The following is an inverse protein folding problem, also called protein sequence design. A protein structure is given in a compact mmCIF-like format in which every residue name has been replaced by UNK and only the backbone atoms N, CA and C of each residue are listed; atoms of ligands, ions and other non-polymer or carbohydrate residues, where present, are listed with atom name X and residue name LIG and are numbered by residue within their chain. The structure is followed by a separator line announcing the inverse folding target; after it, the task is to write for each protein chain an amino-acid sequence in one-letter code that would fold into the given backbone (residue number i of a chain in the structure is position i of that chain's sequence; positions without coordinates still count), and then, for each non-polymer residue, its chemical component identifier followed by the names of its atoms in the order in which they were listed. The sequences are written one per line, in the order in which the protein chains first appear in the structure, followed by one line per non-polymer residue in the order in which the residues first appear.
data_IF_112969658357
#
_entry.id   IF_112969658357
#
_cell.length_a   1.000
_cell.length_b   1.000
_cell.length_c   1.000
_cell.angle_alpha   90.00
_cell.angle_beta   90.00
_cell.angle_gamma   90.00
#
_symmetry.space_group_name_H-M   'P 1'
#
loop_
_entity.id
_entity.type
_entity.pdbx_description
1 polymer ?
#
# COMPACT_ATOMS: atom_id res chain seq x y z
N UNK A 1 -67.46 6.06 9.67
CA UNK A 1 -66.31 6.56 9.02
C UNK A 1 -66.31 7.54 9.37
N UNK A 2 -64.98 7.83 9.66
CA UNK A 2 -63.60 8.75 9.08
C UNK A 2 -63.44 9.71 10.55
N UNK A 3 -61.94 8.83 10.88
CA UNK A 3 -60.86 9.06 12.24
C UNK A 3 -60.29 10.66 11.13
N UNK A 4 -60.07 11.47 12.50
CA UNK A 4 -59.00 12.44 12.31
C UNK A 4 -57.65 12.31 11.48
N UNK A 5 -57.31 12.81 10.58
CA UNK A 5 -55.49 12.94 10.32
C UNK A 5 -54.89 13.57 11.68
N UNK A 6 -54.49 13.08 12.27
CA UNK A 6 -53.04 13.52 12.84
C UNK A 6 -52.25 14.29 11.72
N UNK A 7 -51.78 15.33 12.09
CA UNK A 7 -50.47 16.44 11.17
C UNK A 7 -49.54 15.27 11.96
N UNK A 8 -48.49 14.21 11.11
CA UNK A 8 -47.31 13.82 11.00
C UNK A 8 -46.31 15.16 10.61
N UNK A 9 -45.31 15.80 11.35
CA UNK A 9 -44.58 16.46 11.34
C UNK A 9 -43.57 15.24 11.09
N UNK A 10 -42.92 15.69 9.59
CA UNK A 10 -41.44 14.52 9.65
C UNK A 10 -40.57 14.77 11.00
N UNK A 11 -40.49 13.89 11.60
CA UNK A 11 -38.68 14.07 12.39
C UNK A 11 -37.52 13.78 11.19
N UNK A 12 -36.91 15.01 11.40
CA UNK A 12 -35.58 14.33 10.74
C UNK A 12 -35.02 14.09 12.24
N UNK A 13 -33.51 13.34 11.91
CA UNK A 13 -33.08 12.52 12.38
C UNK A 13 -31.89 13.50 13.16
N UNK A 14 -32.11 13.68 14.64
CA UNK A 14 -31.48 14.71 14.95
C UNK A 14 -29.99 13.69 15.47
N UNK A 15 -28.81 13.92 14.62
CA UNK A 15 -27.72 13.34 14.54
C UNK A 15 -27.30 13.77 15.97
N UNK A 16 -27.21 12.94 17.03
CA UNK A 16 -26.71 12.79 18.07
C UNK A 16 -25.25 13.07 18.18
N UNK A 17 -23.98 13.94 18.94
CA UNK A 17 -22.83 13.71 18.62
C UNK A 17 -22.14 12.26 18.84
N UNK A 18 -23.09 11.69 19.27
CA UNK A 18 -22.61 10.64 19.94
C UNK A 18 -22.49 9.52 19.15
N UNK A 19 -23.60 9.20 18.17
CA UNK A 19 -24.12 8.72 16.97
C UNK A 19 -22.80 9.54 15.77
N UNK A 20 -22.51 10.29 15.62
CA UNK A 20 -21.27 11.29 14.83
C UNK A 20 -20.06 10.07 14.92
N UNK A 21 -19.57 10.27 16.99
CA UNK A 21 -18.61 9.27 17.25
C UNK A 21 -18.62 8.30 16.62
N UNK A 22 -19.95 6.88 16.98
CA UNK A 22 -19.75 5.82 16.71
C UNK A 22 -19.92 5.66 15.54
N UNK A 23 -20.15 6.27 14.40
CA UNK A 23 -19.72 5.98 13.26
C UNK A 23 -18.41 6.47 12.62
N UNK A 24 -18.11 7.77 13.03
CA UNK A 24 -16.32 7.98 12.73
C UNK A 24 -15.36 6.92 13.36
N UNK A 25 -15.60 6.35 14.27
CA UNK A 25 -14.99 5.24 14.65
C UNK A 25 -15.12 3.76 14.00
N UNK A 26 -16.82 3.46 13.17
CA UNK A 26 -16.86 2.50 12.46
C UNK A 26 -16.09 2.89 11.31
N UNK A 27 -15.82 4.22 10.57
CA UNK A 27 -15.04 4.11 9.56
C UNK A 27 -13.32 4.54 9.78
N UNK A 28 -13.24 4.48 10.60
CA UNK A 28 -11.39 4.28 11.31
C UNK A 28 -11.08 2.63 11.25
N UNK A 29 -12.18 2.23 12.15
CA UNK A 29 -12.09 -0.17 11.39
C UNK A 29 -11.92 0.08 10.28
N UNK A 30 -12.38 0.68 9.45
CA UNK A 30 -12.69 0.26 7.95
C UNK A 30 -11.33 0.88 7.10
N UNK A 31 -10.72 1.62 7.68
CA UNK A 31 -9.03 2.33 7.56
C UNK A 31 -8.13 1.08 7.84
N UNK A 32 -8.35 0.39 8.81
CA UNK A 32 -7.10 -0.16 9.60
C UNK A 32 -6.74 -0.02 10.81
N UNK A 33 -7.64 0.91 11.68
CA UNK A 33 -8.03 1.93 12.73
C UNK A 33 -8.09 1.05 13.79
N UNK A 34 -8.11 0.22 14.51
CA UNK A 34 -8.58 -0.67 15.07
C UNK A 34 -9.14 0.14 16.86
N UNK A 35 -10.21 0.93 16.97
CA UNK A 35 -10.33 1.28 18.71
C UNK A 35 -11.54 0.74 18.67
N UNK A 36 -11.53 0.02 19.94
CA UNK A 36 -12.84 -0.52 20.61
C UNK A 36 -13.20 0.13 21.61
N UNK A 37 -14.43 -0.76 22.24
CA UNK A 37 -15.84 -0.04 22.96
C UNK A 37 -15.03 0.92 23.84
N UNK A 38 -13.56 0.69 24.98
CA UNK A 38 -13.08 1.08 25.53
C UNK A 38 -12.13 2.88 25.21
N UNK A 39 -11.63 2.23 24.38
CA UNK A 39 -11.28 3.43 23.32
C UNK A 39 -11.92 4.95 22.56
N UNK A 40 -13.50 3.78 22.23
CA UNK A 40 -14.20 5.12 22.15
C UNK A 40 -15.21 5.55 22.93
N UNK A 41 -15.29 5.15 24.19
CA UNK A 41 -15.82 5.69 25.56
C UNK A 41 -14.81 6.90 26.23
N UNK A 42 -13.02 6.80 25.74
CA UNK A 42 -12.27 7.51 26.16
C UNK A 42 -12.61 8.74 25.26
N UNK A 43 -12.78 8.72 23.89
CA UNK A 43 -12.62 9.40 22.97
C UNK A 43 -14.04 10.43 23.26
N UNK A 44 -15.37 10.02 23.75
CA UNK A 44 -16.38 10.20 23.75
C UNK A 44 -15.92 11.09 25.07
N UNK A 45 -15.22 11.12 26.31
CA UNK A 45 -15.02 11.71 27.14
C UNK A 45 -14.16 13.17 26.95
N UNK A 46 -12.91 12.83 26.07
CA UNK A 46 -12.08 13.64 25.76
C UNK A 46 -12.86 14.96 24.76
N UNK A 47 -14.11 14.32 24.00
CA UNK A 47 -14.56 15.52 23.00
C UNK A 47 -15.74 16.34 24.17
N UNK A 48 -16.10 15.81 25.13
CA UNK A 48 -16.90 16.28 26.54
C UNK A 48 -16.04 17.60 27.00
N UNK A 49 -15.05 16.66 27.51
CA UNK A 49 -13.94 18.00 27.80
C UNK A 49 -13.11 18.96 27.01
N UNK A 50 -12.93 18.50 26.27
CA UNK A 50 -11.92 19.32 25.31
C UNK A 50 -13.01 20.65 24.58
N UNK A 51 -13.82 20.12 24.29
CA UNK A 51 -15.49 20.76 23.54
C UNK A 51 -15.17 20.47 22.10
N UNK A 52 -16.04 21.23 21.33
CA UNK A 52 -15.84 21.04 19.96
C UNK A 52 -15.27 22.92 18.93
N UNK A 53 -15.19 23.44 20.36
CA UNK A 53 -14.82 25.03 19.73
C UNK A 53 -13.21 24.89 18.94
N UNK A 54 -12.37 24.34 19.77
CA UNK A 54 -11.07 24.39 19.32
C UNK A 54 -11.07 23.31 18.63
N UNK A 55 -10.76 23.23 17.48
CA UNK A 55 -10.59 21.74 16.20
C UNK A 55 -9.49 21.28 16.61
N UNK A 56 -8.26 22.07 16.57
CA UNK A 56 -7.25 21.32 16.65
C UNK A 56 -6.79 20.28 18.10
N UNK A 57 -6.97 20.71 18.95
CA UNK A 57 -6.89 20.27 20.75
C UNK A 57 -8.05 19.24 20.53
N UNK A 58 -9.54 19.43 20.20
CA UNK A 58 -10.33 18.45 19.47
C UNK A 58 -9.69 16.58 19.07
N UNK A 59 -9.39 17.15 17.81
CA UNK A 59 -8.17 16.10 17.00
C UNK A 59 -7.00 15.32 17.84
N UNK A 60 -6.43 16.57 18.29
CA UNK A 60 -5.04 15.85 19.00
C UNK A 60 -5.85 14.74 20.14
N UNK A 61 -6.83 15.38 21.21
CA UNK A 61 -7.20 14.28 21.92
C UNK A 61 -8.25 13.06 22.08
N UNK A 62 -8.96 13.64 20.63
CA UNK A 62 -9.42 12.12 20.05
C UNK A 62 -8.38 11.10 19.48
N UNK A 63 -7.45 11.75 19.12
CA UNK A 63 -5.80 11.08 18.45
C UNK A 63 -4.98 10.51 19.55
N UNK A 64 -5.33 11.16 20.51
CA UNK A 64 -4.77 10.10 21.99
C UNK A 64 -5.58 9.02 22.65
N UNK A 65 -6.42 8.96 22.41
CA UNK A 65 -7.42 8.49 22.63
C UNK A 65 -7.78 7.02 21.77
N UNK A 66 -7.53 7.37 20.41
CA UNK A 66 -8.19 5.93 19.71
C UNK A 66 -6.73 5.33 19.03
N UNK A 67 -5.22 6.31 18.93
CA UNK A 67 -4.65 5.60 17.96
C UNK A 67 -3.87 4.65 18.95
N UNK A 68 -3.18 3.42 18.82
CA UNK A 68 -2.08 3.11 19.27
C UNK A 68 -1.04 2.44 18.42
N UNK A 69 -0.55 3.00 17.26
CA UNK A 69 0.34 2.81 16.43
C UNK A 69 0.68 3.70 16.17
N UNK A 70 1.96 4.40 15.98
CA UNK A 70 2.98 4.97 15.10
C UNK A 70 2.56 4.74 14.35
N UNK A 71 2.55 6.06 12.60
CA UNK A 71 1.95 6.25 11.48
C UNK A 71 0.48 5.86 11.27
N UNK A 72 -0.59 6.07 11.72
CA UNK A 72 -1.87 5.62 11.83
C UNK A 72 -2.46 7.45 12.21
N UNK A 73 -1.76 8.52 12.14
CA UNK A 73 -1.97 9.71 12.55
C UNK A 73 -2.26 10.01 11.09
N UNK A 74 -1.78 10.14 10.27
CA UNK A 74 -2.12 10.54 8.66
C UNK A 74 -3.00 10.74 8.24
N UNK A 75 -3.98 9.02 8.14
CA UNK A 75 -5.17 8.68 7.63
C UNK A 75 -6.24 9.31 9.30
N UNK A 76 -5.81 9.37 10.21
CA UNK A 76 -7.03 9.88 11.73
C UNK A 76 -7.06 11.07 11.07
N UNK A 77 -6.08 12.03 10.80
CA UNK A 77 -6.70 13.27 10.36
C UNK A 77 -7.67 14.22 9.59
N UNK A 78 -6.91 12.97 8.42
CA UNK A 78 -7.57 13.06 7.05
C UNK A 78 -8.77 12.48 7.14
N UNK A 79 -9.46 11.82 7.47
CA UNK A 79 -11.04 11.35 7.97
C UNK A 79 -11.42 12.16 8.70
N UNK A 80 -10.88 12.62 10.10
CA UNK A 80 -11.48 13.08 11.17
C UNK A 80 -11.57 15.16 10.16
N UNK A 81 -10.66 15.27 9.34
CA UNK A 81 -11.03 16.52 8.68
C UNK A 81 -12.07 16.14 7.91
N UNK A 82 -12.30 14.62 6.91
CA UNK A 82 -13.37 14.78 6.48
C UNK A 82 -15.06 14.76 7.06
N UNK A 83 -14.75 14.29 8.23
CA UNK A 83 -16.31 13.84 8.79
C UNK A 83 -16.66 14.85 10.09
N UNK A 84 -15.66 15.74 10.37
CA UNK A 84 -15.66 17.00 11.29
C UNK A 84 -15.67 18.54 10.58
N UNK A 85 -15.25 18.32 9.29
CA UNK A 85 -15.35 19.86 8.94
C UNK A 85 -16.37 20.13 8.44
N UNK A 86 -16.97 19.29 7.83
CA UNK A 86 -19.19 19.50 7.23
C UNK A 86 -19.63 20.41 8.20
N UNK A 87 -19.05 20.95 9.36
CA UNK A 87 -20.05 21.60 10.39
C UNK A 87 -20.21 22.83 10.13
N UNK A 88 -19.16 23.78 9.84
CA UNK A 88 -18.88 25.24 9.27
C UNK A 88 -18.62 25.58 8.39
N UNK A 89 -19.43 25.48 7.41
CA UNK A 89 -19.77 26.41 5.95
C UNK A 89 -19.67 27.70 5.73
N UNK A 90 -18.57 28.43 5.36
CA UNK A 90 -18.78 29.69 4.54
C UNK A 90 -19.82 29.16 3.61
N UNK A 91 -20.56 29.75 3.11
CA UNK A 91 -21.57 29.59 2.12
C UNK A 91 -21.02 29.79 0.91
N UNK A 92 -21.25 28.42 -0.21
CA UNK A 92 -20.50 28.70 -1.59
C UNK A 92 -20.61 29.94 -2.14
N UNK A 93 -19.65 30.68 -1.93
CA UNK A 93 -19.72 32.23 -2.62
C UNK A 93 -20.59 32.35 -4.06
N UNK A 94 -21.01 33.12 -4.21
CA UNK A 94 -22.20 33.17 -5.52
C UNK A 94 -21.53 33.10 -6.68
N UNK A 95 -21.91 32.34 -7.62
CA UNK A 95 -20.87 31.93 -8.76
C UNK A 95 -20.60 33.58 -9.34
N UNK A 96 -18.95 33.78 -8.96
CA UNK A 96 -18.49 34.83 -9.15
C UNK A 96 -18.32 34.59 -10.82
N UNK A 97 -18.37 35.64 -11.69
CA UNK A 97 -18.02 36.14 -13.14
C UNK A 97 -16.71 34.97 -13.48
N UNK A 98 -17.16 34.50 -14.73
CA UNK A 98 -15.51 33.51 -15.08
C UNK A 98 -15.08 34.06 -15.51
N UNK A 99 -14.13 34.30 -14.35
CA UNK A 99 -12.69 35.41 -14.55
C UNK A 99 -11.69 34.42 -15.29
N UNK A 100 -11.10 34.73 -15.96
CA UNK A 100 -9.81 34.35 -16.91
C UNK A 100 -8.72 33.37 -16.21
N UNK A 101 -8.34 32.26 -16.83
CA UNK A 101 -7.60 31.75 -16.09
C UNK A 101 -6.11 32.37 -15.56
N UNK A 102 -5.64 33.67 -16.71
CA UNK A 102 -4.60 34.12 -16.53
C UNK A 102 -4.88 34.83 -14.91
N UNK A 103 -5.97 35.84 -15.12
CA UNK A 103 -6.09 36.56 -14.00
C UNK A 103 -6.30 35.89 -12.83
N UNK A 104 -6.68 34.81 -12.58
CA UNK A 104 -6.54 33.68 -11.27
C UNK A 104 -5.26 33.38 -11.02
N UNK A 105 -4.66 33.09 -12.26
CA UNK A 105 -3.08 33.21 -12.05
C UNK A 105 -1.69 34.31 -10.80
N UNK A 106 -2.39 35.57 -11.61
CA UNK A 106 -1.60 36.61 -11.16
C UNK A 106 -2.38 36.96 -9.70
N UNK A 107 -3.59 36.41 -9.50
CA UNK A 107 -3.78 36.81 -8.12
C UNK A 107 -3.05 35.96 -6.93
N UNK A 108 -3.08 34.55 -7.41
CA UNK A 108 -2.29 33.36 -6.76
C UNK A 108 -1.32 33.55 -6.67
N UNK A 109 -0.30 34.48 -7.56
CA UNK A 109 0.74 34.57 -7.57
C UNK A 109 1.32 35.60 -6.48
N UNK A 110 0.40 36.66 -6.46
CA UNK A 110 0.30 37.54 -5.66
C UNK A 110 0.10 37.09 -4.25
N UNK A 111 -1.01 36.26 -3.74
CA UNK A 111 -1.45 35.83 -2.35
C UNK A 111 0.04 34.96 -2.26
N UNK A 112 0.43 33.66 -2.83
CA UNK A 112 1.63 33.35 -2.58
C UNK A 112 3.02 34.06 -2.33
N UNK A 113 3.39 35.41 -2.69
CA UNK A 113 4.17 36.26 -2.56
C UNK A 113 4.01 37.10 -1.38
N UNK A 114 2.47 37.32 -0.81
CA UNK A 114 2.38 37.98 0.50
C UNK A 114 2.06 37.00 1.71
N UNK A 115 2.29 35.96 1.38
CA UNK A 115 1.98 34.75 2.96
C UNK A 115 0.63 34.90 2.65
N UNK A 116 -0.24 35.28 2.63
CA UNK A 116 -1.38 35.08 3.13
C UNK A 116 -2.60 33.92 2.87
N UNK A 117 -2.59 33.48 4.00
CA UNK A 117 -3.50 31.93 4.32
C UNK A 117 -5.00 32.07 3.63
N UNK A 118 -5.22 32.97 3.81
CA UNK A 118 -7.02 33.72 4.03
C UNK A 118 -6.96 33.65 2.39
N UNK A 119 -6.69 34.88 1.36
CA UNK A 119 -6.52 34.50 0.17
C UNK A 119 -6.42 33.48 -0.16
N UNK A 120 -4.89 32.35 0.03
CA UNK A 120 -4.86 31.31 -0.38
C UNK A 120 -6.12 30.46 -0.37
N UNK A 121 -6.77 30.71 0.76
CA UNK A 121 -7.68 29.09 1.05
C UNK A 121 -9.01 29.80 -0.01
N UNK A 122 -9.31 31.08 -0.33
CA UNK A 122 -10.33 31.97 -1.07
C UNK A 122 -10.01 31.09 -2.28
N UNK A 123 -9.09 31.52 -3.03
CA UNK A 123 -8.39 31.61 -4.26
C UNK A 123 -8.40 29.83 -4.42
N UNK A 124 -7.90 28.99 -4.01
CA UNK A 124 -7.96 27.66 -3.37
C UNK A 124 -9.77 27.22 -3.96
N UNK A 125 -10.79 27.71 -3.39
CA UNK A 125 -12.64 27.51 -3.81
C UNK A 125 -12.85 27.91 -4.90
N UNK A 126 -12.58 29.25 -5.02
CA UNK A 126 -12.28 29.89 -6.31
C UNK A 126 -12.22 28.97 -7.57
N UNK A 127 -10.60 28.72 -7.72
CA UNK A 127 -10.26 27.68 -8.92
C UNK A 127 -10.78 26.46 -8.39
N UNK A 128 -10.94 25.67 -7.81
CA UNK A 128 -11.92 24.34 -7.77
C UNK A 128 -13.28 25.12 -8.68
N UNK A 129 -13.86 25.69 -8.47
CA UNK A 129 -15.29 26.42 -8.10
C UNK A 129 -15.58 26.10 -10.00
N UNK A 130 -14.41 26.72 -10.34
CA UNK A 130 -14.17 27.02 -12.29
C UNK A 130 -13.64 26.28 -12.63
N UNK A 131 -12.80 25.66 -12.32
CA UNK A 131 -11.35 24.59 -13.23
C UNK A 131 -11.67 22.57 -12.88
N UNK A 132 -12.24 22.82 -11.61
CA UNK A 132 -12.09 21.31 -10.54
C UNK A 132 -13.52 20.13 -11.45
N UNK A 133 -14.64 20.86 -11.83
CA UNK A 133 -15.38 20.31 -12.14
C UNK A 133 -15.83 19.07 -13.79
N UNK A 134 -16.08 18.07 -13.26
CA UNK A 134 -15.92 17.00 -14.34
C UNK A 134 -17.50 16.63 -14.28
N UNK A 135 -17.70 15.88 -15.57
CA UNK A 135 -18.71 14.93 -15.95
C UNK A 135 -19.88 15.41 -16.00
N UNK A 136 -20.05 16.78 -16.09
CA UNK A 136 -21.33 17.66 -16.67
C UNK A 136 -21.60 17.11 -18.27
N UNK A 137 -23.06 17.14 -18.43
CA UNK A 137 -23.31 16.93 -20.02
C UNK A 137 -22.75 18.21 -20.71
N UNK A 138 -21.95 18.02 -21.60
CA UNK A 138 -21.45 19.18 -22.53
C UNK A 138 -20.31 19.55 -22.59
N UNK A 139 -18.72 19.29 -23.24
CA UNK A 139 -18.45 20.23 -23.75
C UNK A 139 -18.84 22.08 -23.67
N UNK A 140 -18.15 22.76 -22.73
CA UNK A 140 -18.49 24.22 -22.47
C UNK A 140 -19.57 24.74 -21.65
N UNK A 141 -20.27 24.43 -20.95
CA UNK A 141 -20.46 25.28 -20.03
C UNK A 141 -19.94 24.57 -18.56
N UNK A 142 -19.62 25.86 -18.35
CA UNK A 142 -18.81 25.71 -16.27
C UNK A 142 -20.13 26.25 -15.94
N UNK A 143 -20.84 26.01 -15.72
CA UNK A 143 -22.19 26.52 -14.58
C UNK A 143 -23.43 25.48 -14.50
N UNK A 144 -23.24 24.45 -14.51
CA UNK A 144 -24.41 23.70 -14.60
C UNK A 144 -24.40 22.65 -13.02
N UNK A 145 -24.84 23.17 -12.33
CA UNK A 145 -24.71 22.32 -10.73
C UNK A 145 -24.23 20.58 -10.97
N UNK A 146 -23.11 20.33 -10.43
CA UNK A 146 -22.81 18.96 -10.32
C UNK A 146 -24.16 18.45 -9.65
N UNK A 147 -24.82 17.87 -10.32
CA UNK A 147 -25.56 16.49 -9.69
C UNK A 147 -25.15 15.45 -9.64
N UNK A 148 -25.50 14.31 -8.79
CA UNK A 148 -25.52 13.00 -8.37
C UNK A 148 -25.39 12.34 -9.37
N UNK A 149 -26.30 12.44 -10.10
CA UNK A 149 -27.25 11.77 -11.53
C UNK A 149 -26.00 11.01 -12.66
N UNK A 150 -24.58 12.51 -12.49
CA UNK A 150 -24.34 12.00 -14.25
C UNK A 150 -22.61 11.73 -13.89
N UNK A 151 -22.54 11.53 -12.65
CA UNK A 151 -20.88 10.83 -12.62
C UNK A 151 -19.85 12.05 -12.62
N UNK A 152 -20.73 12.99 -12.11
CA UNK A 152 -19.72 14.19 -11.92
C UNK A 152 -19.14 14.39 -10.80
N UNK A 153 -18.18 15.31 -10.51
CA UNK A 153 -17.58 15.45 -9.45
C UNK A 153 -16.26 16.66 -9.26
N UNK A 154 -15.75 16.44 -8.35
CA UNK A 154 -14.55 17.78 -7.98
C UNK A 154 -13.49 16.95 -8.52
N UNK A 155 -12.20 17.67 -8.81
CA UNK A 155 -10.88 16.76 -8.75
C UNK A 155 -9.55 18.07 -9.22
N UNK A 156 -9.18 17.98 -7.98
CA UNK A 156 -7.66 18.90 -7.34
C UNK A 156 -6.73 18.72 -8.62
N UNK A 157 -6.77 17.68 -9.47
CA UNK A 157 -5.70 17.09 -10.47
C UNK A 157 -6.13 18.12 -11.77
N UNK A 158 -7.60 17.99 -11.88
CA UNK A 158 -8.41 18.64 -13.40
C UNK A 158 -7.48 20.39 -12.73
N UNK A 159 -7.94 20.79 -11.59
CA UNK A 159 -7.73 22.22 -11.45
C UNK A 159 -6.47 22.65 -11.50
N UNK A 160 -5.49 21.84 -11.00
CA UNK A 160 -3.64 21.83 -10.70
C UNK A 160 -3.36 21.82 -11.96
N UNK A 161 -3.78 21.02 -13.19
CA UNK A 161 -2.96 20.69 -14.67
C UNK A 161 -4.07 22.56 -15.13
N UNK A 162 -4.97 22.38 -15.48
CA UNK A 162 -5.55 23.67 -15.75
C UNK A 162 -4.83 25.11 -15.45
N UNK A 163 -4.39 25.45 -13.91
CA UNK A 163 -3.39 26.06 -13.20
C UNK A 163 -2.44 26.21 -14.22
N UNK A 164 -1.90 24.68 -14.19
CA UNK A 164 -0.14 24.88 -14.68
C UNK A 164 0.42 25.25 -13.41
N UNK A 165 0.34 24.40 -12.36
CA UNK A 165 1.08 24.95 -11.28
C UNK A 165 2.88 25.18 -11.56
N UNK A 166 3.18 24.74 -12.39
CA UNK A 166 4.54 24.71 -12.62
C UNK A 166 5.48 25.67 -12.80
N UNK A 167 4.57 26.61 -13.59
CA UNK A 167 4.70 28.13 -14.37
C UNK A 167 4.72 29.05 -13.32
N UNK A 168 3.79 28.47 -12.03
CA UNK A 168 3.36 29.74 -11.17
C UNK A 168 4.97 29.75 -9.94
N UNK A 169 5.97 28.53 -10.02
CA UNK A 169 7.03 28.71 -9.18
C UNK A 169 8.08 30.02 -9.95
N UNK A 170 8.09 29.47 -11.17
CA UNK A 170 9.16 30.55 -12.11
C UNK A 170 8.54 32.08 -12.11
N UNK A 171 7.26 32.18 -11.95
CA UNK A 171 6.22 33.88 -11.80
C UNK A 171 6.78 34.49 -10.20
N UNK A 172 6.58 33.47 -9.09
CA UNK A 172 7.18 34.07 -7.77
C UNK A 172 8.21 34.24 -7.89
N UNK A 173 9.01 33.64 -8.63
CA UNK A 173 10.39 33.44 -8.26
C UNK A 173 11.33 34.64 -9.18
N UNK A 174 10.53 35.03 -10.07
CA UNK A 174 10.75 36.01 -10.97
C UNK A 174 9.92 37.40 -10.92
N UNK A 175 9.15 37.49 -9.95
CA UNK A 175 9.01 38.63 -9.74
C UNK A 175 9.36 39.86 -8.58
N UNK A 176 10.38 38.62 -7.82
CA UNK A 176 11.45 39.54 -6.76
C UNK A 176 12.63 39.38 -7.52
N UNK A 177 13.15 40.95 -7.65
CA UNK A 177 14.92 40.59 -7.37
C UNK A 177 15.91 39.93 -6.05
N UNK A 178 16.20 38.59 -6.76
CA UNK A 178 17.25 37.94 -6.08
C UNK A 178 18.92 39.03 -5.91
N UNK A 179 19.30 39.17 -4.84
CA UNK A 179 20.51 39.74 -4.49
C UNK A 179 21.54 38.66 -4.39
N UNK A 180 21.61 37.75 -4.09
CA UNK A 180 22.28 36.75 -4.34
C UNK A 180 22.08 35.18 -4.75
N UNK A 181 23.11 34.45 -5.58
CA UNK A 181 22.94 33.22 -5.49
C UNK A 181 21.93 32.41 -4.60
N UNK A 182 22.26 32.31 -2.76
CA UNK A 182 21.65 32.08 -1.90
C UNK A 182 20.41 32.04 -1.35
N UNK A 183 19.93 33.63 -1.91
CA UNK A 183 18.87 34.69 -1.85
C UNK A 183 17.73 34.04 -3.05
N UNK A 184 18.48 33.35 -4.31
CA UNK A 184 17.28 32.06 -5.28
C UNK A 184 16.85 31.28 -4.58
N UNK A 185 17.95 30.74 -4.09
CA UNK A 185 17.77 29.44 -3.63
C UNK A 185 16.64 29.01 -2.47
N UNK A 186 16.67 29.96 -1.48
CA UNK A 186 16.05 30.35 -0.35
C UNK A 186 14.73 30.96 -1.01
N UNK A 187 14.39 31.31 -1.62
CA UNK A 187 13.41 31.96 -2.67
C UNK A 187 12.53 30.90 -2.98
N UNK A 188 13.37 30.13 -3.91
CA UNK A 188 12.66 28.47 -4.75
C UNK A 188 12.11 27.36 -3.78
N UNK A 189 13.06 27.20 -2.64
CA UNK A 189 12.38 26.62 -1.48
C UNK A 189 11.30 27.26 -0.93
N UNK A 190 11.21 28.82 -0.19
CA UNK A 190 10.07 29.26 0.12
C UNK A 190 8.40 29.03 -0.73
N UNK A 191 9.10 29.27 -2.19
CA UNK A 191 8.22 29.36 -3.38
C UNK A 191 7.42 27.87 -3.47
N UNK A 192 8.14 27.04 -3.41
CA UNK A 192 8.19 25.17 -3.05
C UNK A 192 7.28 25.09 -1.87
N UNK A 193 7.68 25.48 -0.96
CA UNK A 193 6.70 25.33 0.77
C UNK A 193 5.32 26.27 0.16
N UNK A 194 4.85 27.01 -0.25
CA UNK A 194 3.81 27.80 -0.15
C UNK A 194 2.93 27.18 -1.47
N UNK A 195 3.17 27.17 -2.18
CA UNK A 195 2.85 25.69 -3.33
C UNK A 195 2.47 25.19 -2.87
N UNK A 196 3.00 24.39 -2.03
CA UNK A 196 2.82 22.93 -1.22
C UNK A 196 1.10 23.18 -0.24
N UNK A 197 0.89 24.27 0.51
CA UNK A 197 0.07 24.71 1.03
C UNK A 197 -1.09 25.05 0.37
N UNK A 198 -1.12 26.07 -1.21
CA UNK A 198 -2.13 25.80 -1.69
C UNK A 198 -2.82 24.38 -2.82
N UNK A 199 -1.69 23.93 -2.55
CA UNK A 199 -1.70 22.12 -3.52
C UNK A 199 -2.88 21.28 -1.63
N UNK A 200 -2.43 21.53 -1.03
CA UNK A 200 -3.08 20.76 0.09
C UNK A 200 -4.55 21.66 0.54
N UNK A 201 -4.68 23.41 0.07
CA UNK A 201 -5.83 23.68 0.07
C UNK A 201 -6.89 23.07 -1.18
N UNK A 202 -6.79 23.34 -1.89
CA UNK A 202 -7.11 22.39 -2.90
C UNK A 202 -7.70 21.43 -3.08
N UNK A 203 -7.07 20.31 -2.50
CA UNK A 203 -7.04 18.44 -2.72
C UNK A 203 -8.34 19.02 -1.18
N UNK A 204 -8.08 19.63 -0.15
CA UNK A 204 -9.20 19.43 1.13
C UNK A 204 -10.59 20.10 0.75
N UNK A 205 -10.45 20.94 -0.09
CA UNK A 205 -11.82 21.72 -0.98
C UNK A 205 -12.93 20.57 -1.89
N UNK A 206 -11.37 19.85 -2.31
CA UNK A 206 -11.79 19.24 -3.77
C UNK A 206 -12.53 18.04 -2.91
N UNK A 207 -12.20 17.06 -1.60
CA UNK A 207 -12.29 16.09 -1.00
C UNK A 207 -14.13 16.42 -0.24
N UNK A 208 -13.88 17.77 0.31
CA UNK A 208 -15.29 18.31 1.27
C UNK A 208 -16.29 18.47 0.11
N UNK A 209 -16.32 19.23 -1.15
CA UNK A 209 -17.18 18.87 -2.19
C UNK A 209 -17.65 18.20 -2.89
N UNK A 210 -16.60 16.97 -3.05
CA UNK A 210 -17.23 15.57 -3.25
C UNK A 210 -18.11 15.03 -1.90
N UNK A 211 -17.78 15.16 -1.15
CA UNK A 211 -18.23 14.34 -0.11
C UNK A 211 -19.51 15.33 0.39
N UNK A 212 -19.83 16.64 -0.01
CA UNK A 212 -21.32 17.13 0.19
C UNK A 212 -22.08 16.20 -1.35
N UNK A 213 -21.29 15.95 -1.96
CA UNK A 213 -22.03 15.67 -3.39
C UNK A 213 -22.48 14.39 -2.95
N UNK A 214 -21.60 13.17 -2.49
CA UNK A 214 -22.02 11.98 -2.67
C UNK A 214 -21.95 11.27 -1.09
N UNK A 215 -21.46 11.90 -0.12
CA UNK A 215 -21.94 11.50 1.32
C UNK A 215 -20.40 11.47 2.04
N UNK A 216 -20.25 11.76 3.45
CA UNK A 216 -19.24 11.30 3.75
C UNK A 216 -18.56 10.01 3.88
N UNK A 217 -19.13 9.37 4.24
CA UNK A 217 -19.02 7.81 4.09
C UNK A 217 -18.26 7.25 2.93
N UNK A 218 -19.06 7.71 1.67
CA UNK A 218 -18.53 7.28 0.78
C UNK A 218 -16.85 7.75 -0.12
N UNK A 219 -16.98 9.16 0.53
CA UNK A 219 -15.65 9.46 0.16
C UNK A 219 -14.40 8.73 0.93
N UNK A 220 -14.52 8.77 2.15
CA UNK A 220 -13.92 8.13 2.99
C UNK A 220 -13.33 6.59 2.56
N UNK A 221 -14.58 5.67 1.88
CA UNK A 221 -13.99 4.53 1.70
C UNK A 221 -13.16 4.59 0.41
N UNK A 222 -13.17 5.41 -0.19
CA UNK A 222 -12.15 5.89 -1.64
C UNK A 222 -11.44 7.01 -2.24
N UNK A 223 -10.75 7.46 -0.99
CA UNK A 223 -10.17 8.98 -1.24
C UNK A 223 -9.58 8.96 -0.21
N UNK A 224 -9.16 8.36 1.02
CA UNK A 224 -8.15 8.26 2.31
C UNK A 224 -7.09 8.27 1.92
N UNK A 225 -6.02 8.31 1.70
CA UNK A 225 -4.62 7.75 1.65
C UNK A 225 -4.99 6.88 2.39
N UNK A 226 -4.56 5.29 1.96
CA UNK A 226 -4.71 3.92 2.79
C UNK A 226 -3.09 4.27 3.38
N UNK A 227 -3.85 3.28 4.96
CA UNK A 227 -2.36 3.15 5.21
C UNK A 227 -1.30 2.81 5.01
N UNK A 228 0.12 2.86 5.36
CA UNK A 228 1.17 2.21 4.66
C UNK A 228 1.17 0.76 4.60
N UNK A 229 0.62 -0.07 5.50
CA UNK A 229 -0.03 -1.37 5.41
C UNK A 229 -0.65 -1.83 3.91
N UNK A 230 -1.53 -1.04 3.42
CA UNK A 230 -2.50 -1.04 2.50
C UNK A 230 -2.05 0.09 1.25
N UNK A 231 -0.97 0.67 0.93
CA UNK A 231 -0.18 1.32 0.21
C UNK A 231 -0.09 -0.20 -0.96
N UNK A 232 -0.20 -0.03 -2.13
CA UNK A 232 -0.22 -0.63 -3.60
C UNK A 232 1.02 -0.65 -3.68
N UNK A 233 2.11 -2.07 -3.84
CA UNK A 233 3.51 -1.93 -4.10
C UNK A 233 3.96 -1.75 -5.12
N UNK A 234 2.89 -1.09 -6.33
CA UNK A 234 2.79 -0.55 -7.32
C UNK A 234 3.13 0.84 -7.52
N UNK A 235 2.65 1.55 -6.75
CA UNK A 235 2.63 2.96 -6.08
C UNK A 235 3.02 3.08 -5.46
N UNK A 236 3.91 3.00 -4.41
CA UNK A 236 5.03 3.19 -3.05
C UNK A 236 5.99 4.05 -3.89
N UNK A 237 5.76 5.37 -2.90
CA UNK A 237 7.39 5.84 -3.57
C UNK A 237 8.73 5.43 -2.70
N UNK A 238 9.53 6.01 -3.24
CA UNK A 238 11.17 5.87 -2.54
C UNK A 238 10.81 6.17 -1.13
N UNK A 239 10.48 6.99 -0.19
CA UNK A 239 9.90 7.07 0.70
C UNK A 239 9.30 5.99 1.84
N UNK A 240 8.45 5.34 1.29
CA UNK A 240 7.85 4.59 2.08
C UNK A 240 8.35 3.17 2.04
N UNK A 241 9.48 3.06 1.12
CA UNK A 241 9.97 1.71 1.15
C UNK A 241 10.81 1.46 3.22
N UNK A 242 11.32 2.53 3.67
CA UNK A 242 11.83 2.14 5.18
C UNK A 242 10.79 1.86 5.95
N UNK A 243 9.67 2.19 5.76
CA UNK A 243 8.76 1.56 6.68
C UNK A 243 7.88 0.32 6.09
N UNK A 244 8.27 0.52 5.18
CA UNK A 244 7.47 -1.14 4.40
C UNK A 244 8.72 -2.30 5.54
N UNK A 245 9.77 -1.67 4.80
CA UNK A 245 10.83 -2.63 5.90
C UNK A 245 10.30 -3.10 6.96
N UNK A 246 10.09 -2.12 7.55
CA UNK A 246 9.47 -2.83 9.56
C UNK A 246 9.07 -3.69 9.27
N UNK A 247 7.85 -3.21 8.67
CA UNK A 247 6.70 -4.60 8.72
C UNK A 247 6.76 -5.73 8.26
N UNK A 248 7.55 -6.16 6.89
CA UNK A 248 8.25 -6.95 6.15
C UNK A 248 9.02 -7.89 6.98
N UNK A 249 10.04 -7.27 7.89
CA UNK A 249 11.00 -8.11 8.49
C UNK A 249 10.20 -9.31 9.05
N UNK A 250 9.25 -8.70 10.18
CA UNK A 250 8.97 -9.84 11.09
C UNK A 250 7.74 -10.65 10.43
N UNK A 251 7.22 -10.44 9.43
CA UNK A 251 6.51 -11.48 8.20
C UNK A 251 6.91 -12.39 7.65
N UNK A 252 8.18 -11.57 6.76
CA UNK A 252 8.94 -12.87 6.53
C UNK A 252 10.18 -13.66 7.78
N UNK A 253 10.08 -13.51 8.95
CA UNK A 253 10.20 -14.28 10.22
C UNK A 253 9.21 -14.95 10.59
N UNK A 254 8.22 -14.80 10.09
CA UNK A 254 7.19 -15.84 10.29
C UNK A 254 6.59 -16.60 9.03
N UNK A 255 7.38 -16.15 8.37
CA UNK A 255 6.99 -17.37 6.60
C UNK A 255 8.13 -18.39 6.71
N UNK A 256 9.08 -17.62 6.89
CA UNK A 256 10.47 -18.60 7.53
C UNK A 256 10.43 -19.34 8.60
N UNK A 257 9.98 -18.99 9.68
CA UNK A 257 9.71 -20.56 10.73
C UNK A 257 8.28 -21.21 10.31
N UNK A 258 7.42 -21.15 9.45
CA UNK A 258 5.82 -21.39 8.91
C UNK A 258 6.92 -22.78 8.04
N UNK A 259 7.38 -22.08 6.84
CA UNK A 259 8.07 -23.00 6.00
C UNK A 259 8.80 -24.08 6.36
N UNK A 260 9.24 -23.42 7.35
CA UNK A 260 10.46 -24.88 7.76
C UNK A 260 9.64 -25.99 9.09
N UNK A 261 8.60 -25.89 9.83
CA UNK A 261 7.50 -26.35 10.08
C UNK A 261 7.03 -27.12 9.54
N UNK A 262 6.71 -28.72 9.69
CA UNK A 262 5.74 -30.07 9.16
C UNK A 262 4.96 -30.39 10.66
N UNK A 263 4.29 -30.96 10.68
CA UNK A 263 3.65 -31.76 11.33
C UNK A 263 4.26 -32.85 12.35
N UNK A 264 4.16 -33.14 13.68
CA UNK A 264 4.25 -33.92 14.00
C UNK A 264 3.08 -34.86 13.96
N UNK A 265 3.76 -35.95 12.73
CA UNK A 265 3.21 -37.31 12.20
C UNK A 265 3.94 -38.37 13.54
N UNK A 266 3.17 -38.87 13.85
CA UNK A 266 3.92 -39.86 14.95
C UNK A 266 5.01 -40.52 15.04
N UNK A 267 6.10 -40.42 15.98
CA UNK A 267 7.33 -41.03 15.46
C UNK A 267 7.18 -42.88 15.55
N UNK A 268 6.90 -43.50 14.11
CA UNK A 268 7.25 -44.81 14.28
C UNK A 268 8.69 -44.60 13.49
N UNK A 269 9.70 -44.71 14.46
CA UNK A 269 11.08 -44.90 13.64
C UNK A 269 12.07 -46.24 14.69
N UNK A 270 13.48 -46.13 13.47
CA UNK A 270 13.83 -47.41 14.36
C UNK A 270 15.01 -47.02 16.07
N UNK A 271 14.63 -48.03 16.69
CA UNK A 271 15.03 -47.98 18.01
C UNK A 271 16.59 -47.72 17.61
N UNK A 272 17.18 -46.93 18.60
CA UNK A 272 18.53 -46.58 18.82
C UNK A 272 18.83 -47.45 20.01
N UNK A 273 19.79 -48.56 19.56
CA UNK A 273 19.80 -49.73 20.33
C UNK A 273 20.61 -49.24 21.41
N UNK A 274 21.64 -48.33 21.09
CA UNK A 274 22.66 -48.45 22.01
C UNK A 274 22.43 -47.18 23.04
N UNK A 275 21.45 -46.02 22.46
CA UNK A 275 20.72 -45.10 23.70
C UNK A 275 19.79 -45.68 24.63
N UNK A 276 19.27 -46.75 23.68
CA UNK A 276 17.74 -47.05 24.31
C UNK A 276 18.77 -48.51 25.52
N UNK A 277 19.78 -49.09 25.04
CA UNK A 277 20.54 -50.08 26.33
C UNK A 277 21.15 -49.31 27.40
N UNK A 278 21.78 -48.02 26.97
CA UNK A 278 22.04 -47.05 27.96
C UNK A 278 21.12 -46.62 29.51
N UNK A 279 19.86 -46.10 28.60
CA UNK A 279 19.43 -45.67 29.45
C UNK A 279 18.53 -46.82 30.48
N UNK A 280 18.46 -47.93 29.72
CA UNK A 280 17.68 -49.40 30.49
C UNK A 280 18.87 -50.14 31.27
N UNK A 281 20.01 -49.34 31.17
CA UNK A 281 20.92 -49.94 32.53
C UNK A 281 20.24 -49.66 33.99
N UNK A 282 19.96 -48.76 34.26
CA UNK A 282 19.04 -48.29 35.56
C UNK A 282 17.78 -49.11 35.90
N UNK A 283 17.14 -50.13 34.84
CA UNK A 283 16.46 -51.02 34.80
C UNK A 283 16.76 -52.51 34.74
N UNK A 284 17.81 -52.34 35.09
CA UNK A 284 18.66 -53.88 34.91
C UNK A 284 19.14 -53.99 33.80
N UNK A 285 18.79 -53.70 32.95
CA UNK A 285 19.29 -53.68 31.01
C UNK A 285 17.76 -53.91 30.46
N UNK A 286 16.42 -53.73 30.43
CA UNK A 286 15.55 -54.06 30.32
C UNK A 286 14.51 -52.78 29.55
N UNK A 287 14.63 -52.74 28.74
CA UNK A 287 14.43 -51.79 27.61
C UNK A 287 12.63 -51.68 27.58
N UNK A 288 12.59 -50.66 28.59
CA UNK A 288 10.65 -50.50 29.13
C UNK A 288 10.54 -49.09 28.19
N UNK A 289 11.90 -48.43 28.08
CA UNK A 289 11.45 -47.20 27.42
C UNK A 289 12.45 -46.77 26.20
N UNK A 290 11.84 -47.56 25.03
CA UNK A 290 13.09 -47.39 23.50
C UNK A 290 12.59 -45.89 23.74
N UNK A 291 14.20 -45.51 23.24
CA UNK A 291 14.66 -44.40 22.69
C UNK A 291 14.84 -44.42 20.87
N UNK A 292 13.80 -43.72 20.57
CA UNK A 292 13.59 -43.89 19.07
C UNK A 292 14.84 -42.81 17.91
N UNK A 293 15.09 -43.37 16.92
CA UNK A 293 16.54 -42.68 16.32
C UNK A 293 15.76 -41.45 16.11
N UNK A 294 16.16 -40.17 16.44
CA UNK A 294 15.32 -38.96 15.46
C UNK A 294 16.47 -38.68 14.22
N UNK A 295 15.78 -38.95 13.55
CA UNK A 295 16.26 -38.52 12.32
C UNK A 295 16.45 -36.71 12.23
N UNK A 296 17.77 -36.48 11.98
CA UNK A 296 17.81 -35.15 12.45
C UNK A 296 17.36 -34.48 10.92
N UNK A 297 16.05 -33.46 10.79
CA UNK A 297 15.52 -32.90 9.81
C UNK A 297 16.37 -31.81 9.85
N UNK A 298 17.42 -31.89 8.53
CA UNK A 298 17.20 -30.66 8.19
C UNK A 298 16.57 -29.25 8.14
N UNK A 299 17.47 -27.97 7.98
CA UNK A 299 15.92 -26.99 7.79
C UNK A 299 16.15 -26.66 6.11
N UNK A 300 14.46 -26.47 5.66
CA UNK A 300 14.20 -26.64 4.55
C UNK A 300 15.24 -25.65 3.99
N UNK A 301 15.67 -25.98 2.39
CA UNK A 301 16.10 -25.25 1.45
C UNK A 301 14.89 -24.32 0.85
N UNK A 302 15.24 -22.98 0.21
CA UNK A 302 14.41 -21.91 -0.19
C UNK A 302 14.84 -21.62 -1.00
N UNK A 303 14.29 -21.39 -2.01
CA UNK A 303 14.47 -21.19 -3.82
C UNK A 303 13.48 -19.40 -3.75
N UNK A 304 13.88 -18.53 -4.21
CA UNK A 304 13.22 -17.24 -4.28
C UNK A 304 13.56 -17.26 -6.22
N UNK A 305 12.58 -17.21 -6.53
CA UNK A 305 12.31 -16.74 -8.10
C UNK A 305 11.95 -15.07 -8.05
N UNK A 306 12.78 -14.19 -8.80
CA UNK A 306 12.21 -12.16 -8.76
C UNK A 306 12.35 -12.13 -9.86
N UNK A 307 10.90 -11.57 -10.36
CA UNK A 307 10.50 -10.88 -11.43
C UNK A 307 11.49 -9.25 -10.89
N UNK A 308 12.71 -8.67 -11.96
CA UNK A 308 13.50 -7.74 -12.03
C UNK A 308 12.29 -6.53 -13.20
N UNK A 309 11.64 -6.65 -14.27
CA UNK A 309 11.21 -6.41 -14.92
C UNK A 309 10.86 -4.87 -14.65
N UNK A 310 11.43 -3.54 -15.69
CA UNK A 310 11.44 -2.27 -15.32
C UNK A 310 9.40 -1.68 -15.10
N UNK A 311 8.81 -3.02 -15.70
CA UNK A 311 7.25 -2.48 -15.83
C UNK A 311 6.73 -2.25 -14.30
N UNK A 312 7.94 -2.59 -13.14
CA UNK A 312 7.40 -2.82 -11.96
C UNK A 312 8.39 -1.83 -10.91
N UNK A 313 8.97 -1.05 -10.88
CA UNK A 313 9.61 -0.36 -10.66
C UNK A 313 10.06 -0.04 -8.90
N UNK A 314 8.67 -0.30 -8.20
CA UNK A 314 8.08 -0.07 -6.93
C UNK A 314 8.13 -1.53 -6.17
N UNK A 315 7.83 -2.63 -7.10
CA UNK A 315 7.41 -4.07 -6.74
C UNK A 315 8.82 -4.55 -6.55
N UNK A 316 9.97 -4.09 -7.67
CA UNK A 316 10.53 -4.88 -7.54
C UNK A 316 12.05 -4.54 -6.31
N UNK A 317 11.91 -3.24 -5.72
CA UNK A 317 12.44 -2.80 -4.69
C UNK A 317 12.11 -3.82 -3.50
N UNK A 318 10.81 -3.72 -3.15
CA UNK A 318 9.80 -4.31 -1.98
C UNK A 318 10.48 -5.87 -2.21
N UNK A 319 10.21 -6.65 -3.18
CA UNK A 319 10.71 -7.98 -3.44
C UNK A 319 12.25 -8.64 -3.35
N UNK A 320 13.15 -7.33 -3.77
CA UNK A 320 14.56 -7.76 -3.11
C UNK A 320 15.27 -7.40 -1.44
N UNK A 321 13.98 -6.85 -0.97
CA UNK A 321 13.79 -6.82 0.52
C UNK A 321 13.12 -7.63 0.71
N UNK A 322 12.24 -8.17 0.31
CA UNK A 322 11.60 -9.33 1.13
C UNK A 322 12.37 -10.43 1.23
N UNK A 323 13.23 -10.99 -0.34
CA UNK A 323 14.19 -11.35 -0.36
C UNK A 323 15.27 -11.58 0.41
N UNK A 324 15.79 -10.50 0.58
CA UNK A 324 17.04 -10.18 1.73
C UNK A 324 16.57 -10.58 3.04
N UNK A 325 14.95 -10.10 3.50
CA UNK A 325 14.28 -10.42 5.18
C UNK A 325 14.77 -12.14 5.09
N UNK A 326 14.17 -12.79 4.52
CA UNK A 326 14.04 -13.91 4.18
C UNK A 326 15.21 -14.88 4.11
N UNK A 327 16.77 -14.37 3.35
CA UNK A 327 17.75 -14.95 3.65
C UNK A 327 18.26 -14.70 4.62
N UNK A 328 18.16 -13.94 5.76
CA UNK A 328 18.27 -13.80 7.00
C UNK A 328 18.16 -14.45 8.17
N UNK A 329 16.65 -15.06 7.67
CA UNK A 329 16.10 -16.38 8.36
C UNK A 329 16.44 -18.09 8.05
N UNK A 330 16.69 -18.02 6.97
CA UNK A 330 16.98 -19.18 6.36
C UNK A 330 18.41 -19.64 5.94
N UNK A 331 18.96 -21.12 6.59
CA UNK A 331 20.59 -21.10 6.70
C UNK A 331 20.71 -21.59 4.92
N UNK A 332 19.88 -21.76 4.27
CA UNK A 332 20.54 -21.85 2.85
C UNK A 332 19.50 -21.65 1.85
N UNK A 333 19.30 -20.42 1.44
CA UNK A 333 18.28 -19.22 0.40
C UNK A 333 19.30 -19.59 -0.88
N UNK A 334 19.01 -19.93 -1.98
CA UNK A 334 19.12 -19.08 -3.19
C UNK A 334 18.30 -18.38 -3.76
N UNK A 335 18.72 -17.32 -4.44
CA UNK A 335 17.50 -16.25 -4.72
C UNK A 335 18.12 -16.13 -6.29
N UNK A 336 17.30 -16.18 -6.89
CA UNK A 336 17.40 -15.72 -8.58
C UNK A 336 16.22 -14.35 -9.25
N UNK A 337 17.68 -13.35 -9.74
CA UNK A 337 16.86 -12.54 -10.10
C UNK A 337 16.40 -13.07 -12.07
N UNK A 338 15.41 -12.55 -12.92
CA UNK A 338 15.05 -13.11 -13.75
C UNK A 338 14.21 -11.30 -14.77
N UNK A 339 14.46 -11.12 -15.63
CA UNK A 339 13.65 -10.02 -16.90
C UNK A 339 13.63 -10.93 -17.67
N UNK A 340 14.77 -11.16 -18.81
CA UNK A 340 14.52 -12.22 -20.13
C UNK A 340 15.30 -13.05 -19.96
N UNK A 341 16.24 -13.21 -19.21
CA UNK A 341 17.44 -14.56 -18.21
C UNK A 341 17.33 -14.56 -16.87
N UNK A 342 17.20 -15.52 -16.74
CA UNK A 342 17.21 -15.90 -15.22
C UNK A 342 18.53 -16.56 -15.03
N UNK A 343 19.15 -15.41 -13.68
CA UNK A 343 20.35 -15.41 -13.29
C UNK A 343 20.84 -15.65 -11.60
N UNK A 344 21.68 -16.27 -11.29
CA UNK A 344 21.81 -16.36 -9.58
C UNK A 344 21.95 -15.04 -9.12
N UNK A 345 20.98 -14.32 -8.18
CA UNK A 345 21.36 -13.33 -7.29
C UNK A 345 21.87 -12.88 -5.90
N UNK A 346 21.94 -14.45 -5.25
CA UNK A 346 22.24 -14.73 -3.93
C UNK A 346 23.41 -14.32 -3.43
N UNK A 347 24.59 -13.61 -3.72
CA UNK A 347 25.62 -12.98 -3.67
C UNK A 347 25.20 -11.28 -3.70
N UNK A 348 24.42 -11.03 -3.78
CA UNK A 348 24.14 -9.47 -4.16
C UNK A 348 23.74 -9.31 -2.47
N UNK A 349 23.40 -9.98 -2.08
CA UNK A 349 22.61 -9.21 -0.81
C UNK A 349 23.44 -10.13 0.34
N UNK A 350 24.15 -9.06 1.65
CA UNK A 350 24.85 -9.20 2.76
C UNK A 350 23.62 -9.16 3.88
N UNK A 351 23.87 -10.54 4.68
CA UNK A 351 22.94 -11.03 5.52
C UNK A 351 23.13 -10.40 6.63
N UNK A 352 21.94 -9.39 7.12
CA UNK A 352 21.67 -8.65 8.40
C UNK A 352 21.79 -7.03 7.79
N UNK A 353 22.19 -6.33 6.36
CA UNK A 353 22.43 -5.02 5.78
C UNK A 353 21.28 -4.87 4.73
N UNK A 354 20.61 -3.94 5.29
CA UNK A 354 19.65 -3.67 3.78
C UNK A 354 19.85 -3.33 2.86
N UNK A 355 18.97 -3.56 2.00
CA UNK A 355 19.84 -3.92 0.46
C UNK A 355 19.63 -2.17 -0.17
N UNK A 356 21.20 -1.92 -1.01
CA UNK A 356 21.01 -0.55 -1.10
C UNK A 356 20.00 -0.32 -1.82
N UNK A 357 19.84 0.97 -1.61
CA UNK A 357 18.81 1.92 -2.83
C UNK A 357 19.21 1.51 -4.09
N UNK A 358 18.45 0.92 -5.28
CA UNK A 358 19.06 0.93 -7.41
C UNK A 358 19.37 -0.26 -6.54
N UNK A 359 19.73 -1.25 -6.30
CA UNK A 359 20.30 -2.38 -6.19
C UNK A 359 19.57 -2.97 -7.25
N UNK A 360 18.66 -2.87 -7.51
CA UNK A 360 17.79 -3.47 -8.65
C UNK A 360 18.46 -2.81 -9.93
N UNK A 361 18.49 -2.02 -9.97
CA UNK A 361 19.30 -1.33 -11.18
C UNK A 361 20.88 -1.93 -10.99
N UNK A 362 21.67 -1.67 -10.33
CA UNK A 362 22.75 -2.63 -10.09
C UNK A 362 22.78 -3.84 -10.41
N UNK A 363 21.93 -4.83 -9.87
CA UNK A 363 21.74 -6.40 -10.47
C UNK A 363 21.63 -6.55 -12.15
N UNK A 364 20.58 -5.64 -12.78
CA UNK A 364 20.29 -5.32 -13.94
C UNK A 364 22.03 -5.10 -14.68
N UNK A 365 22.73 -4.24 -14.32
CA UNK A 365 23.73 -3.36 -14.56
C UNK A 365 24.80 -5.24 -15.17
N UNK A 366 25.04 -5.58 -13.83
CA UNK A 366 25.96 -6.28 -13.32
C UNK A 366 25.97 -8.01 -13.84
N UNK A 367 24.41 -8.44 -14.01
CA UNK A 367 24.11 -9.56 -14.24
C UNK A 367 23.97 -9.84 -16.26
N UNK A 368 23.84 -10.43 -16.64
CA UNK A 368 23.87 -10.85 -18.54
C UNK A 368 22.37 -10.56 -18.53
N UNK A 369 21.58 -9.82 -17.79
CA UNK A 369 19.66 -10.05 -17.89
C UNK A 369 19.14 -9.03 -19.02
N UNK A 370 20.53 -8.05 -19.83
CA UNK A 370 19.64 -6.96 -20.42
C UNK A 370 20.21 -7.41 -22.07
N UNK A 371 19.25 -7.74 -22.77
CA UNK A 371 19.01 -7.75 -24.24
C UNK A 371 18.18 -7.32 -24.35
N UNK A 372 16.92 -7.16 -24.64
CA UNK A 372 15.60 -6.75 -24.87
C UNK A 372 14.48 -6.58 -24.07
N UNK A 373 14.31 -5.91 -22.84
CA UNK A 373 13.83 -4.69 -22.01
C UNK A 373 11.95 -4.88 -22.35
N UNK A 374 11.49 -6.23 -22.33
CA UNK A 374 10.23 -6.57 -21.67
C UNK A 374 10.32 -8.26 -21.59
N UNK A 375 9.39 -7.97 -20.48
CA UNK A 375 9.38 -9.47 -18.76
C UNK A 375 8.55 -10.58 -20.30
N UNK A 376 9.82 -11.35 -20.08
CA UNK A 376 9.88 -13.01 -21.13
C UNK A 376 10.01 -14.13 -19.85
N UNK A 377 8.80 -14.52 -19.48
CA UNK A 377 8.65 -15.73 -18.17
C UNK A 377 8.86 -17.10 -18.61
N UNK A 378 8.30 -16.84 -19.94
CA UNK A 378 8.37 -18.47 -20.71
C UNK A 378 10.08 -18.91 -20.59
N UNK A 379 10.62 -18.28 -21.12
CA UNK A 379 12.20 -17.82 -21.53
C UNK A 379 13.03 -18.24 -20.30
N UNK A 380 12.53 -17.17 -18.78
CA UNK A 380 13.43 -17.31 -17.60
C UNK A 380 13.43 -18.12 -17.02
N UNK A 381 11.73 -19.03 -17.10
CA UNK A 381 11.38 -20.16 -16.51
C UNK A 381 12.49 -21.53 -17.24
N UNK A 382 12.43 -21.60 -18.59
CA UNK A 382 13.26 -22.54 -19.44
C UNK A 382 14.83 -22.27 -18.98
N UNK A 383 15.41 -20.88 -18.96
CA UNK A 383 16.69 -20.88 -18.65
C UNK A 383 17.17 -21.27 -16.97
N UNK A 384 16.13 -21.26 -16.05
CA UNK A 384 16.22 -21.64 -14.82
C UNK A 384 16.08 -23.23 -14.91
N UNK A 385 15.58 -24.06 -15.79
CA UNK A 385 15.12 -25.27 -15.70
C UNK A 385 16.03 -25.66 -16.10
N UNK A 386 16.93 -25.38 -16.99
CA UNK A 386 18.11 -25.56 -18.07
C UNK A 386 19.57 -25.34 -17.77
N UNK A 387 19.74 -24.57 -16.50
CA UNK A 387 21.34 -24.36 -16.18
C UNK A 387 20.86 -24.55 -14.38
N UNK A 388 19.73 -24.61 -14.03
CA UNK A 388 19.64 -24.27 -12.04
C UNK A 388 18.79 -24.94 -11.32
N UNK A 389 18.30 -26.22 -12.22
CA UNK A 389 17.31 -27.24 -11.74
C UNK A 389 17.47 -28.33 -10.61
N UNK A 390 19.15 -28.02 -10.75
CA UNK A 390 20.05 -28.67 -9.31
C UNK A 390 18.84 -28.27 -8.02
N UNK A 391 18.62 -26.59 -8.09
CA UNK A 391 18.76 -26.15 -6.99
C UNK A 391 17.06 -26.67 -6.18
N UNK A 392 16.78 -26.69 -6.86
CA UNK A 392 15.08 -27.67 -6.77
C UNK A 392 15.38 -29.62 -5.92
N UNK A 393 14.65 -29.61 -4.93
CA UNK A 393 14.78 -31.20 -4.50
C UNK A 393 13.98 -30.91 -3.69
N UNK A 394 13.88 -32.68 -3.21
CA UNK A 394 12.40 -33.22 -2.23
C UNK A 394 12.36 -32.54 -0.83
N UNK A 395 13.75 -30.97 -0.22
CA UNK A 395 13.41 -30.79 0.59
C UNK A 395 13.19 -29.06 0.52
N UNK A 396 13.32 -29.00 -0.66
CA UNK A 396 13.02 -27.48 -1.49
C UNK A 396 11.47 -26.54 -1.63
N UNK A 397 11.48 -25.48 -0.82
CA UNK A 397 10.17 -24.83 -1.25
C UNK A 397 10.50 -23.32 -2.10
N UNK A 398 9.95 -23.66 -3.58
CA UNK A 398 9.98 -22.67 -3.84
C UNK A 398 9.18 -21.35 -4.02
N UNK A 399 9.31 -20.30 -4.20
CA UNK A 399 8.45 -19.37 -4.23
C UNK A 399 8.63 -18.06 -5.35
N UNK A 400 7.64 -18.25 -6.14
CA UNK A 400 7.97 -17.00 -7.54
C UNK A 400 7.41 -15.50 -6.95
N UNK A 401 8.05 -14.89 -7.32
CA UNK A 401 7.41 -13.39 -7.20
C UNK A 401 7.48 -12.16 -8.13
N UNK A 402 6.62 -11.85 -8.78
CA UNK A 402 6.51 -11.75 -10.38
C UNK A 402 4.39 -11.51 -10.71
N UNK A 403 4.75 -10.58 -11.63
CA UNK A 403 3.33 -10.79 -12.03
C UNK A 403 2.09 -10.94 -13.18
N UNK A 404 3.28 -12.52 -13.68
CA UNK A 404 3.38 -13.16 -14.32
C UNK A 404 2.47 -12.51 -15.59
N UNK A 405 3.22 -11.33 -16.54
CA UNK A 405 3.12 -10.31 -17.74
C UNK A 405 3.93 -11.55 -18.30
N UNK A 406 3.69 -11.81 -19.53
CA UNK A 406 4.47 -12.69 -20.66
C UNK A 406 4.29 -11.64 -21.71
N UNK A 407 3.66 -10.71 -21.97
CA UNK A 407 4.22 -9.60 -23.62
C UNK A 407 3.80 -10.36 -24.40
N UNK A 408 2.73 -11.34 -24.69
CA UNK A 408 1.89 -12.26 -25.55
C UNK A 408 3.04 -13.51 -25.61
N UNK A 409 4.34 -13.92 -25.12
CA UNK A 409 5.38 -14.93 -25.51
C UNK A 409 4.99 -16.20 -24.76
N UNK A 410 4.87 -17.02 -25.32
CA UNK A 410 5.02 -18.44 -24.33
C UNK A 410 4.89 -18.66 -23.36
N UNK A 411 3.90 -19.19 -22.22
CA UNK A 411 4.20 -19.19 -20.67
C UNK A 411 5.13 -20.06 -20.36
N UNK A 412 4.85 -21.26 -21.15
CA UNK A 412 6.43 -22.36 -20.64
C UNK A 412 5.84 -22.99 -19.57
N UNK A 413 4.63 -23.34 -19.78
CA UNK A 413 4.17 -24.49 -18.46
C UNK A 413 4.88 -25.28 -18.23
N UNK A 414 5.76 -26.47 -19.22
CA UNK A 414 6.30 -27.57 -18.99
C UNK A 414 7.02 -27.17 -18.24
N UNK A 415 8.10 -26.14 -18.54
CA UNK A 415 9.40 -25.98 -17.61
C UNK A 415 8.72 -25.44 -15.74
N UNK A 416 7.57 -24.63 -15.69
CA UNK A 416 6.84 -24.43 -14.46
C UNK A 416 6.67 -25.81 -14.08
N UNK A 417 5.91 -26.51 -14.67
CA UNK A 417 5.68 -27.85 -13.87
C UNK A 417 6.89 -28.85 -13.49
N UNK A 418 7.86 -29.12 -14.46
CA UNK A 418 8.92 -29.76 -13.78
C UNK A 418 9.63 -29.06 -13.03
N UNK A 419 9.35 -27.48 -12.40
CA UNK A 419 10.08 -26.97 -11.25
C UNK A 419 9.26 -27.37 -10.13
N UNK A 420 7.95 -27.30 -10.33
CA UNK A 420 6.73 -27.62 -9.20
C UNK A 420 6.70 -29.30 -8.96
N UNK A 421 7.28 -30.35 -9.71
CA UNK A 421 6.84 -31.52 -9.60
C UNK A 421 8.42 -31.67 -8.24
N UNK A 422 9.52 -31.30 -8.46
CA UNK A 422 11.05 -31.19 -8.12
C UNK A 422 11.07 -30.67 -6.28
N UNK A 423 9.84 -29.54 -6.56
CA UNK A 423 9.95 -28.65 -5.52
C UNK A 423 9.29 -29.50 -4.15
N UNK A 424 9.54 -29.33 -3.24
CA UNK A 424 8.33 -29.78 -2.15
C UNK A 424 6.78 -28.87 -1.93
N UNK A 425 7.29 -27.79 -1.98
CA UNK A 425 6.03 -26.67 -1.80
C UNK A 425 6.68 -25.75 -2.85
N UNK A 426 5.71 -25.16 -4.11
CA UNK A 426 5.40 -24.09 -4.54
C UNK A 426 4.58 -23.39 -4.48
N UNK A 427 4.71 -21.87 -4.58
CA UNK A 427 4.17 -20.95 -4.22
C UNK A 427 4.62 -19.76 -5.25
N UNK A 428 3.45 -18.74 -5.50
CA UNK A 428 3.31 -17.61 -6.27
C UNK A 428 2.75 -16.85 -5.69
N UNK A 429 3.66 -15.26 -5.05
CA UNK A 429 3.31 -13.94 -4.98
C UNK A 429 3.20 -13.05 -6.42
N UNK A 430 1.34 -12.59 -6.58
CA UNK A 430 1.36 -11.99 -7.43
C UNK A 430 0.64 -10.39 -7.32
N UNK A 431 1.65 -9.26 -7.32
CA UNK A 431 1.00 -8.23 -7.06
C UNK A 431 0.18 -7.30 -7.65
N UNK A 432 -0.29 -7.74 -8.43
CA UNK A 432 -1.00 -7.34 -9.35
C UNK A 432 -3.00 -8.03 -8.64
N UNK A 433 -3.99 -6.77 -8.48
CA UNK A 433 -5.14 -7.60 -8.55
C UNK A 433 -5.38 -9.00 -9.10
N UNK A 434 -6.37 -10.06 -8.38
CA UNK A 434 -6.86 -11.19 -8.93
C UNK A 434 -8.10 -10.85 -10.12
N UNK A 435 -8.27 -9.75 -10.09
CA UNK A 435 -9.45 -9.70 -11.33
C UNK A 435 -8.59 -9.06 -12.51
N UNK A 436 -7.48 -8.95 -12.71
CA UNK A 436 -6.44 -8.46 -13.97
C UNK A 436 -5.97 -9.72 -14.21
N UNK A 437 -5.79 -10.53 -13.60
CA UNK A 437 -4.99 -11.53 -14.32
C UNK A 437 -5.34 -12.32 -15.41
N UNK A 438 -6.35 -12.30 -15.98
CA UNK A 438 -7.51 -12.62 -16.87
C UNK A 438 -7.49 -11.38 -18.39
N UNK A 439 -6.35 -10.14 -17.86
CA UNK A 439 -6.76 -8.75 -18.36
C UNK A 439 -5.50 -8.62 -19.27
N UNK A 440 -5.79 -8.20 -20.58
CA UNK A 440 -4.21 -7.95 -21.52
C UNK A 440 -3.56 -8.98 -21.56
N UNK A 441 -2.04 -9.05 -21.50
CA UNK A 441 -1.16 -10.14 -21.64
C UNK A 441 -0.74 -10.55 -20.62
N UNK A 442 -1.78 -10.83 -19.37
CA UNK A 442 -1.38 -11.57 -18.27
C UNK A 442 -1.40 -13.34 -18.44
N UNK A 443 -0.94 -13.92 -17.99
CA UNK A 443 -0.74 -15.16 -18.26
C UNK A 443 -0.81 -16.01 -16.81
N UNK A 444 -1.05 -15.09 -15.92
CA UNK A 444 -1.59 -15.07 -14.43
C UNK A 444 -2.39 -16.26 -14.14
N UNK A 445 -3.57 -16.16 -15.05
CA UNK A 445 -4.65 -17.77 -15.23
C UNK A 445 -4.09 -19.03 -15.64
N UNK A 446 -3.07 -18.67 -16.01
CA UNK A 446 -2.94 -20.18 -16.82
C UNK A 446 -1.63 -20.79 -15.57
N UNK A 447 -1.08 -19.99 -15.46
CA UNK A 447 0.20 -20.31 -14.17
C UNK A 447 -0.48 -20.58 -13.06
N UNK A 448 -1.67 -20.26 -12.51
CA UNK A 448 -2.62 -20.22 -11.13
C UNK A 448 -3.23 -21.86 -11.41
N UNK A 449 -3.24 -22.33 -12.56
CA UNK A 449 -4.01 -23.80 -12.30
C UNK A 449 -2.54 -24.84 -12.15
N UNK A 450 -1.26 -24.24 -12.33
CA UNK A 450 -0.15 -25.32 -12.08
C UNK A 450 0.49 -25.32 -10.84
N UNK A 451 0.27 -24.16 -10.52
CA UNK A 451 0.95 -23.53 -9.30
C UNK A 451 0.09 -22.96 -8.32
N UNK A 452 0.14 -22.92 -7.02
CA UNK A 452 -0.60 -21.80 -6.33
C UNK A 452 -0.18 -20.34 -5.76
N UNK A 453 -0.83 -19.56 -6.83
CA UNK A 453 -0.81 -18.31 -6.92
C UNK A 453 -1.75 -17.77 -5.43
N UNK A 454 -0.89 -16.32 -5.03
CA UNK A 454 -1.81 -15.51 -4.02
C UNK A 454 -1.27 -14.21 -4.68
N UNK A 455 -2.76 -13.30 -4.45
CA UNK A 455 -2.61 -12.41 -4.27
C UNK A 455 -1.88 -11.37 -3.35
N UNK A 456 -1.15 -10.51 -3.72
CA UNK A 456 -0.02 -9.73 -2.59
C UNK A 456 0.02 -8.85 -3.36
N UNK A 457 -0.58 -7.74 -2.78
CA UNK A 457 -0.36 -6.33 -3.19
C UNK A 457 -0.21 -5.40 -2.19
N UNK A 458 -0.12 -5.63 -1.37
CA UNK A 458 0.19 -5.06 0.18
C UNK A 458 0.79 -5.79 1.40
N UNK A 459 1.61 -4.84 2.28
CA UNK A 459 1.66 -6.20 3.28
C UNK A 459 0.67 -6.57 4.22
N UNK A 460 -0.61 -6.17 4.23
CA UNK A 460 -1.51 -6.69 4.85
C UNK A 460 -1.64 -7.88 4.53
N UNK A 461 -1.95 -8.05 3.24
CA UNK A 461 -1.98 -9.48 2.05
C UNK A 461 -0.92 -9.87 2.29
N UNK A 462 0.07 -9.60 2.04
CA UNK A 462 1.46 -10.51 2.41
C UNK A 462 1.35 -11.27 3.85
N UNK A 463 0.68 -10.54 4.99
CA UNK A 463 0.53 -10.93 6.05
C UNK A 463 -0.47 -12.46 6.47
N UNK A 464 -1.88 -11.98 5.51
CA UNK A 464 -3.01 -12.88 5.37
C UNK A 464 -2.41 -14.34 4.55
N UNK A 465 -1.58 -13.69 3.30
CA UNK A 465 -0.82 -15.20 2.81
C UNK A 465 0.03 -16.16 3.74
N UNK A 466 1.15 -15.41 4.44
CA UNK A 466 1.98 -15.81 5.68
C UNK A 466 1.03 -16.94 6.35
N UNK A 467 -0.37 -16.52 6.54
CA UNK A 467 -1.11 -16.70 8.05
C UNK A 467 -1.94 -18.23 7.41
N UNK A 468 -2.26 -18.26 5.77
CA UNK A 468 -3.25 -19.09 5.15
C UNK A 468 -2.44 -20.23 4.87
N UNK A 469 -1.07 -19.46 4.29
CA UNK A 469 -0.03 -20.80 3.54
C UNK A 469 0.60 -22.28 4.23
N UNK A 470 0.03 -22.19 5.43
CA UNK A 470 0.37 -23.46 6.57
C UNK A 470 -0.65 -23.60 7.46
N UNK A 471 -1.36 -24.72 7.70
CA UNK A 471 -2.19 -25.12 9.03
C UNK A 471 -1.57 -25.40 10.14
N UNK A 472 -2.96 -24.56 11.29
CA UNK A 472 -2.38 -24.56 12.71
C UNK A 472 -2.13 -26.04 12.93
#
# INVERSE_FOLDING_TARGET
MTPSRRNSVPQQPSDTITDRLVEFVGLLRDHGINAGPSETIDAAEAMLALGLSDRNRLRSGMAACLLRRNGQRAVFNQLFDLYFLTTEQPQPAPAATPESIESLRDRLTTALTEDDPAATADLARQALTQLGAYGGAGTGQTSAPVTTASGAGWSSYLTMRSLRTEDLIDRITAATTAASPLDAAVRTIEANRRLTQFRTAVQTEARLRSAQLRGTEYIARRGVESSPDQVDFLGAREQDLAEMRRLVTPLARKLATRLAARRRKSVRGQIDMRRTLRRSMSTGGVPITPVLRSRKHGRPDLVVLADLSGSVTGFAEFTLQLIQALQDQFTKVRSFGFIDTCDEITDFFTPGEPPTPGLAAHIIRDSNVACYGSSNYGEALQGFTDNYLDALGPRTSLLILGDARTNRTAPNLDALQAMCDRAKHAYWLNPEPARSWSTGDSAAHVYAEHITMHECRNVKQLAEVVSRLLPV
#
